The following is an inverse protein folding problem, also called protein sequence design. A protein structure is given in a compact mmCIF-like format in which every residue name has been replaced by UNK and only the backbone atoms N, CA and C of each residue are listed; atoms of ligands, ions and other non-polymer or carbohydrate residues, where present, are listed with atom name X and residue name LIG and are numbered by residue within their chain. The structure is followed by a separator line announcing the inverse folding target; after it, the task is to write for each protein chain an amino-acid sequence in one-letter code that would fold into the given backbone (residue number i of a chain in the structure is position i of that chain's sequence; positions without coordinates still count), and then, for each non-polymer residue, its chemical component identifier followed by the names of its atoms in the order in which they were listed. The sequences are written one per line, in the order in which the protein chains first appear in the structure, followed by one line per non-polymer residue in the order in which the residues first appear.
data_IF_347646296722
#
_entry.id   IF_347646296722
#
_cell.length_a   1.000
_cell.length_b   1.000
_cell.length_c   1.000
_cell.angle_alpha   90.00
_cell.angle_beta   90.00
_cell.angle_gamma   90.00
#
_symmetry.space_group_name_H-M   'P 1'
#
loop_
_entity.id
_entity.type
_entity.pdbx_description
1 polymer ?
#
# COMPACT_ATOMS: atom_id res chain seq x y z
N UNK A 1 -34.79 -10.78 -24.97
CA UNK A 1 -33.38 -11.58 -24.93
C UNK A 1 -33.58 -11.37 -23.36
N UNK A 2 -32.59 -11.94 -22.25
CA UNK A 2 -32.57 -11.90 -20.92
C UNK A 2 -30.90 -11.32 -21.12
N UNK A 3 -30.82 -10.15 -20.76
CA UNK A 3 -29.44 -9.59 -20.30
C UNK A 3 -28.63 -10.25 -18.92
N UNK A 4 -28.48 -11.29 -19.29
CA UNK A 4 -27.01 -11.64 -17.94
C UNK A 4 -26.36 -10.64 -17.57
N UNK A 5 -26.89 -9.85 -16.62
CA UNK A 5 -25.56 -9.26 -16.01
C UNK A 5 -24.89 -10.05 -15.04
N UNK A 6 -24.25 -10.81 -15.37
CA UNK A 6 -23.27 -11.71 -15.15
C UNK A 6 -21.79 -10.24 -14.61
N UNK A 7 -22.32 -9.64 -13.78
CA UNK A 7 -22.15 -8.76 -12.90
C UNK A 7 -20.98 -10.05 -11.38
N UNK A 8 -20.51 -10.93 -11.75
CA UNK A 8 -19.97 -11.78 -11.06
C UNK A 8 -18.49 -10.94 -10.97
N UNK A 9 -17.64 -10.46 -9.71
CA UNK A 9 -16.43 -9.73 -9.41
C UNK A 9 -15.79 -9.73 -10.47
N UNK A 10 -14.73 -8.49 -10.84
CA UNK A 10 -14.19 -8.32 -11.50
C UNK A 10 -12.97 -8.92 -10.83
N UNK A 11 -11.97 -9.90 -11.01
CA UNK A 11 -10.85 -11.00 -10.61
C UNK A 11 -9.85 -9.77 -9.77
N UNK A 12 -9.22 -10.69 -8.62
CA UNK A 12 -8.53 -9.52 -7.94
C UNK A 12 -7.41 -8.89 -8.96
N UNK A 13 -6.76 -10.00 -9.94
CA UNK A 13 -5.95 -9.70 -10.98
C UNK A 13 -6.45 -8.49 -11.77
N UNK A 14 -7.94 -8.38 -12.28
CA UNK A 14 -7.78 -7.12 -13.10
C UNK A 14 -8.17 -5.72 -12.01
N UNK A 15 -8.82 -5.98 -10.67
CA UNK A 15 -8.80 -5.06 -9.50
C UNK A 15 -7.02 -3.96 -9.65
N UNK A 16 -5.65 -5.18 -9.63
CA UNK A 16 -4.48 -5.11 -9.24
C UNK A 16 -4.13 -4.41 -10.64
N UNK A 17 -4.27 -4.72 -11.72
CA UNK A 17 -3.79 -4.32 -13.09
C UNK A 17 -4.40 -2.97 -13.54
N UNK A 18 -5.68 -2.74 -12.89
CA UNK A 18 -6.30 -1.31 -12.91
C UNK A 18 -5.38 -0.33 -11.84
N UNK A 19 -5.29 -0.78 -10.92
CA UNK A 19 -4.77 0.21 -9.64
C UNK A 19 -3.15 0.17 -10.38
N UNK A 20 -2.54 -0.63 -10.74
CA UNK A 20 -1.00 -0.70 -10.79
C UNK A 20 -1.27 0.23 -12.36
N UNK A 21 -1.92 1.08 -12.80
CA UNK A 21 -1.82 1.70 -14.31
C UNK A 21 -2.02 2.78 -13.65
N UNK A 22 -3.22 3.37 -12.48
CA UNK A 22 -3.53 4.47 -11.39
C UNK A 22 -1.92 5.01 -10.45
N UNK A 23 -0.86 3.97 -10.55
CA UNK A 23 0.35 3.61 -9.75
C UNK A 23 -0.24 3.54 -8.51
N UNK A 24 -1.40 3.05 -7.85
CA UNK A 24 -2.27 3.26 -6.32
C UNK A 24 -1.25 2.13 -5.79
N UNK A 25 0.07 1.88 -5.86
CA UNK A 25 0.33 0.60 -5.18
C UNK A 25 0.24 0.40 -3.99
N UNK A 26 -0.38 1.39 -3.09
CA UNK A 26 -0.89 1.34 -1.41
C UNK A 26 -1.93 0.08 -1.70
N UNK A 27 -2.96 0.82 -2.42
CA UNK A 27 -4.37 0.41 -2.90
C UNK A 27 -4.12 -1.08 -3.06
N UNK A 28 -3.36 -1.45 -4.06
CA UNK A 28 -2.74 -2.74 -4.32
C UNK A 28 -2.40 -3.62 -3.55
N UNK A 29 -1.64 -2.97 -2.82
CA UNK A 29 -0.84 -3.96 -1.03
C UNK A 29 -2.16 -4.04 -0.21
N UNK A 30 -3.27 -3.02 -0.12
CA UNK A 30 -4.51 -3.31 0.85
C UNK A 30 -4.80 -4.21 0.56
N UNK A 31 -5.43 -4.40 -0.98
CA UNK A 31 -6.38 -5.76 -1.60
C UNK A 31 -5.35 -7.17 -1.58
N UNK A 32 -4.00 -7.17 -2.03
CA UNK A 32 -3.47 -8.22 -1.71
C UNK A 32 -3.40 -8.82 -0.41
N UNK A 33 -3.30 -7.75 0.82
CA UNK A 33 -3.42 -7.89 1.85
C UNK A 33 -4.79 -8.57 2.45
N UNK A 34 -6.43 -8.66 2.13
CA UNK A 34 -7.15 -8.34 2.52
C UNK A 34 -7.72 -9.62 1.56
N UNK A 35 -7.69 -9.51 0.03
CA UNK A 35 -7.91 -10.91 -0.84
C UNK A 35 -7.22 -12.03 -0.19
N UNK A 36 -7.35 -13.46 -0.63
CA UNK A 36 -6.28 -14.40 -0.36
C UNK A 36 -5.46 -14.43 -2.33
N UNK A 37 -4.08 -14.53 -1.76
CA UNK A 37 -2.92 -14.21 -2.87
C UNK A 37 -3.12 -15.56 -3.50
N UNK A 38 -3.43 -15.28 -4.69
CA UNK A 38 -3.27 -16.43 -5.68
C UNK A 38 -2.24 -16.38 -7.10
N UNK A 39 -2.02 -17.34 -7.26
CA UNK A 39 -0.75 -17.80 -8.60
C UNK A 39 -0.06 -16.00 -9.25
N UNK A 40 -1.77 -15.77 -9.99
CA UNK A 40 -1.69 -14.88 -10.98
C UNK A 40 -1.35 -13.65 -10.15
N UNK A 41 -1.86 -13.41 -8.95
CA UNK A 41 -1.43 -12.17 -8.46
C UNK A 41 -0.42 -11.94 -7.27
N UNK A 42 0.03 -12.67 -7.32
CA UNK A 42 1.56 -12.67 -6.79
C UNK A 42 2.49 -12.20 -7.00
N UNK A 43 3.07 -11.64 -8.20
CA UNK A 43 3.85 -10.97 -9.01
C UNK A 43 3.22 -9.23 -9.00
N UNK A 44 1.95 -9.11 -9.12
CA UNK A 44 1.77 -7.64 -9.02
C UNK A 44 1.16 -7.47 -7.74
N UNK A 45 0.78 -8.39 -6.84
CA UNK A 45 1.14 -8.11 -5.03
C UNK A 45 2.67 -7.96 -4.36
N UNK A 46 3.43 -8.62 -4.77
CA UNK A 46 4.88 -8.40 -4.82
C UNK A 46 5.65 -6.83 -5.28
N UNK A 47 5.37 -6.87 -6.23
CA UNK A 47 4.98 -5.27 -6.92
C UNK A 47 4.85 -4.47 -6.12
N UNK A 48 3.38 -4.22 -6.07
CA UNK A 48 3.03 -3.48 -5.01
C UNK A 48 3.06 -3.62 -3.48
N UNK A 49 4.38 -4.27 -2.88
CA UNK A 49 5.06 -4.45 -1.44
C UNK A 49 6.00 -3.19 -1.82
N UNK A 50 6.98 -3.94 -2.59
CA UNK A 50 7.96 -3.24 -3.20
C UNK A 50 7.66 -1.40 -3.52
N UNK A 51 7.24 -1.23 -4.25
CA UNK A 51 6.49 0.44 -4.45
C UNK A 51 5.94 1.30 -3.16
N UNK A 52 5.04 0.12 -1.97
CA UNK A 52 5.08 0.77 -0.70
C UNK A 52 6.17 0.72 0.06
N UNK A 53 7.26 -0.44 -0.13
CA UNK A 53 8.24 -0.20 0.96
C UNK A 53 9.14 1.32 0.56
N UNK A 54 9.79 1.25 -0.71
CA UNK A 54 9.91 2.51 -1.82
C UNK A 54 9.72 3.57 -1.24
N UNK A 55 8.19 3.57 -0.74
CA UNK A 55 7.62 4.85 -0.75
C UNK A 55 7.85 5.51 0.51
N UNK A 56 7.78 4.57 1.74
CA UNK A 56 8.10 4.54 3.04
C UNK A 56 9.56 5.30 3.21
N UNK A 57 10.39 4.07 2.53
CA UNK A 57 11.88 4.19 2.90
C UNK A 57 12.16 6.05 2.30
N UNK A 58 11.64 6.01 1.00
CA UNK A 58 11.63 7.90 0.62
C UNK A 58 11.26 9.07 1.69
N UNK A 59 10.29 8.54 2.27
CA UNK A 59 9.62 9.23 3.57
C UNK A 59 10.49 9.64 4.71
N UNK A 60 10.52 8.56 5.19
CA UNK A 60 11.49 8.27 6.24
C UNK A 60 12.59 8.83 5.99
N UNK A 61 13.18 8.46 4.57
CA UNK A 61 14.70 9.31 4.29
C UNK A 61 14.70 10.70 4.25
N UNK A 62 13.75 11.39 3.52
CA UNK A 62 13.25 12.87 3.79
C UNK A 62 12.86 13.48 4.77
N UNK A 63 12.64 12.82 6.18
CA UNK A 63 12.06 13.02 7.36
C UNK A 63 13.54 13.30 8.21
N UNK A 64 14.52 12.21 7.92
CA UNK A 64 16.03 12.10 7.73
C UNK A 64 16.80 13.34 8.00
N UNK A 65 16.57 13.49 6.65
CA UNK A 65 17.59 14.60 5.71
C UNK A 65 16.88 16.03 6.62
N UNK A 66 16.27 16.18 7.04
CA UNK A 66 15.17 17.44 6.93
C UNK A 66 14.48 17.49 8.52
N UNK A 67 14.81 16.92 9.78
CA UNK A 67 13.78 16.86 10.89
C UNK A 67 13.36 18.33 11.54
N UNK A 68 13.80 19.40 10.90
CA UNK A 68 12.65 20.40 10.98
C UNK A 68 11.62 20.59 9.83
N UNK A 69 11.29 20.37 8.59
CA UNK A 69 10.67 20.07 7.61
C UNK A 69 9.67 19.56 7.71
N UNK A 70 8.47 20.13 7.99
CA UNK A 70 7.25 20.09 7.78
C UNK A 70 6.83 19.01 6.44
N UNK A 71 7.40 17.79 6.28
CA UNK A 71 6.89 17.16 5.12
C UNK A 71 5.75 16.30 5.80
N UNK A 72 4.65 17.33 4.82
CA UNK A 72 3.05 16.82 5.03
C UNK A 72 2.99 15.90 4.43
N UNK A 73 2.99 14.21 4.66
CA UNK A 73 2.71 13.13 4.50
C UNK A 73 1.26 13.61 4.27
N UNK A 74 0.97 13.17 2.84
CA UNK A 74 -0.66 13.17 2.34
C UNK A 74 -1.49 11.82 3.24
N UNK A 75 -2.97 12.67 4.23
CA UNK A 75 -3.25 12.05 4.97
C UNK A 75 -3.75 11.03 5.00
N UNK A 76 -4.33 10.58 3.65
CA UNK A 76 -4.67 9.49 3.17
C UNK A 76 -3.83 8.06 3.14
N UNK A 77 -2.38 8.92 2.05
CA UNK A 77 -1.32 7.85 2.36
C UNK A 77 -1.34 7.53 3.51
N UNK A 78 -0.69 8.46 4.94
CA UNK A 78 -0.39 8.33 6.15
C UNK A 78 -1.17 7.10 6.28
N UNK A 79 -2.73 7.40 6.64
CA UNK A 79 -3.73 6.35 6.52
C UNK A 79 -4.17 4.70 6.31
N UNK A 80 -3.54 4.81 4.28
CA UNK A 80 -3.16 3.47 3.68
C UNK A 80 -2.02 2.85 4.35
N UNK A 81 -1.01 3.51 5.28
CA UNK A 81 0.41 2.65 5.48
C UNK A 81 0.12 2.13 7.01
N UNK A 82 -0.83 2.89 7.66
CA UNK A 82 -1.09 2.61 9.04
C UNK A 82 -1.69 0.93 9.01
N UNK A 83 -2.87 1.02 8.10
CA UNK A 83 -3.17 -0.10 7.74
C UNK A 83 -2.70 -1.12 7.02
N UNK A 84 -1.69 -0.74 6.51
CA UNK A 84 -0.83 -2.10 5.87
C UNK A 84 -0.15 -2.42 6.71
N UNK A 85 0.08 -1.60 7.69
CA UNK A 85 1.41 -2.10 9.00
C UNK A 85 0.49 -3.00 10.08
N UNK A 86 -0.75 -2.51 10.00
CA UNK A 86 -1.34 -3.36 11.12
C UNK A 86 -1.76 -4.73 10.82
N UNK A 87 -1.87 -4.96 9.03
CA UNK A 87 -2.19 -6.10 8.35
C UNK A 87 -0.79 -6.92 7.69
N UNK A 88 -0.08 -6.20 7.89
CA UNK A 88 1.50 -7.08 7.35
C UNK A 88 2.89 -6.39 8.71
N UNK A 89 2.41 -8.32 9.03
CA UNK A 89 3.63 -8.52 10.22
C UNK A 89 4.75 -7.94 9.83
N UNK A 90 5.09 -8.21 8.58
CA UNK A 90 6.97 -8.26 7.85
C UNK A 90 7.08 -6.49 8.00
N UNK A 91 5.97 -5.85 7.09
CA UNK A 91 6.45 -4.61 7.33
C UNK A 91 6.09 -3.80 8.62
N UNK A 92 5.31 -4.46 9.75
CA UNK A 92 5.22 -3.56 10.49
C UNK A 92 6.58 -3.71 11.64
N UNK A 93 6.79 -4.71 11.30
CA UNK A 93 8.70 -5.24 11.94
C UNK A 93 9.68 -4.16 11.72
N UNK A 94 9.03 -4.37 10.20
CA UNK A 94 10.73 -3.65 9.37
C UNK A 94 10.55 -2.15 9.57
N UNK A 95 9.60 -1.42 9.13
CA UNK A 95 8.94 -0.04 9.37
C UNK A 95 8.16 0.27 10.74
N UNK A 96 7.59 0.14 11.45
CA UNK A 96 6.81 0.08 12.72
C UNK A 96 7.17 1.16 13.31
N UNK A 97 8.32 1.04 13.59
CA UNK A 97 9.12 1.69 15.01
C UNK A 97 9.65 3.04 14.21
N UNK A 98 10.15 3.21 12.85
CA UNK A 98 10.53 4.43 12.38
C UNK A 98 9.42 5.12 12.18
N UNK A 99 8.28 4.79 11.30
CA UNK A 99 6.92 5.00 11.05
C UNK A 99 6.34 5.42 12.06
N UNK A 100 6.26 5.07 13.50
CA UNK A 100 6.06 5.45 14.64
C UNK A 100 6.32 6.90 15.25
N UNK A 101 8.02 6.60 15.25
CA UNK A 101 8.61 8.46 15.66
C UNK A 101 8.52 9.31 14.56
N UNK A 102 8.11 9.20 13.48
CA UNK A 102 7.21 9.84 12.13
C UNK A 102 6.56 10.79 13.22
N UNK A 103 5.54 9.45 12.86
CA UNK A 103 4.02 10.22 13.75
C UNK A 103 4.01 10.94 14.65
N UNK A 104 4.74 10.42 15.77
CA UNK A 104 4.97 11.37 16.88
C UNK A 104 5.08 12.65 17.10
N UNK A 105 5.87 13.46 15.98
CA UNK A 105 6.62 14.22 15.61
C UNK A 105 5.91 15.31 14.96
N UNK A 106 4.38 14.82 14.57
CA UNK A 106 3.34 15.68 14.68
C UNK A 106 2.40 15.95 15.08
#
# INVERSE_FOLDING_TARGET
MFYTASNCGRSLKDKLVVLQKEEKFEEMLLLCLSEKETQDTKELCRLAMEKTEAGIDRILSEKTELPYSQITVDPEWKKKIDIILENNRTLKNRYGNLWKKMIQND
#
